data_IF_000452410352
#
_entry.id   IF_000452410352
#
_cell.length_a   1.000
_cell.length_b   1.000
_cell.length_c   1.000
_cell.angle_alpha   90.00
_cell.angle_beta   90.00
_cell.angle_gamma   90.00
#
_symmetry.space_group_name_H-M   'P 1'
#
loop_
_entity.id
_entity.type
_entity.pdbx_description
1 polymer ?
#
# COMPACT_ATOMS: atom_id res chain seq x y z
N UNK A 1 19.53 -9.23 -7.85
CA UNK A 1 18.20 -9.18 -8.03
C UNK A 1 17.07 -10.19 -7.27
N UNK A 2 16.74 -9.20 -6.44
CA UNK A 2 16.04 -10.23 -5.28
C UNK A 2 15.10 -9.34 -4.37
N UNK A 3 14.63 -8.25 -5.15
CA UNK A 3 14.10 -7.46 -4.49
C UNK A 3 12.32 -7.51 -4.85
N UNK A 4 12.01 -7.81 -5.64
CA UNK A 4 10.92 -8.40 -6.65
C UNK A 4 9.53 -9.76 -6.15
N UNK A 5 10.89 -10.43 -5.10
CA UNK A 5 9.49 -11.41 -4.20
C UNK A 5 8.89 -11.08 -3.26
N UNK A 6 8.89 -9.57 -2.34
CA UNK A 6 8.49 -9.89 -1.14
C UNK A 6 7.12 -8.49 -1.78
N UNK A 7 5.30 -8.61 -1.46
CA UNK A 7 5.06 -7.55 -1.72
C UNK A 7 5.20 -6.37 -0.39
N UNK A 8 5.43 -5.25 -1.26
CA UNK A 8 5.63 -4.06 -0.52
C UNK A 8 4.68 -3.09 -0.40
N UNK A 9 4.53 -2.18 0.64
CA UNK A 9 3.68 -1.12 0.18
C UNK A 9 4.31 0.15 1.67
N UNK A 10 3.80 1.28 1.29
CA UNK A 10 3.91 2.60 2.24
C UNK A 10 2.82 3.19 2.58
N UNK A 11 2.71 3.58 3.89
CA UNK A 11 1.94 4.78 4.31
C UNK A 11 2.45 6.03 4.55
N UNK A 12 2.06 6.76 3.82
CA UNK A 12 2.29 8.54 3.98
C UNK A 12 0.90 9.09 4.47
N UNK A 13 1.52 10.40 5.25
CA UNK A 13 0.77 10.98 5.79
C UNK A 13 0.94 12.39 4.73
N UNK A 14 -0.33 12.62 4.64
CA UNK A 14 -0.99 13.62 3.49
C UNK A 14 -1.22 14.72 4.09
N UNK A 15 -0.38 16.06 4.34
CA UNK A 15 -0.79 17.11 5.24
C UNK A 15 -1.62 17.91 4.75
N UNK A 16 -1.94 18.19 3.35
CA UNK A 16 -3.39 19.09 3.12
C UNK A 16 -4.47 18.32 3.05
N UNK A 17 -4.73 17.34 3.01
CA UNK A 17 -5.86 15.91 3.13
C UNK A 17 -5.95 15.62 4.84
N UNK A 18 -4.85 15.96 5.61
CA UNK A 18 -4.89 15.47 6.99
C UNK A 18 -5.36 13.98 6.96
N UNK A 19 -4.79 13.07 5.79
CA UNK A 19 -5.30 11.93 5.35
C UNK A 19 -4.06 11.01 5.41
N UNK A 20 -3.91 9.29 5.95
CA UNK A 20 -3.04 9.00 5.29
C UNK A 20 -3.62 8.51 4.12
N UNK A 21 -2.19 7.90 3.58
CA UNK A 21 -2.53 7.54 2.06
C UNK A 21 -1.67 6.08 1.93
N UNK A 22 -2.40 4.24 1.69
CA UNK A 22 -1.52 3.62 1.73
C UNK A 22 -1.65 2.93 0.42
N UNK A 23 -0.31 3.15 -0.22
CA UNK A 23 0.22 2.23 -1.66
C UNK A 23 0.56 1.23 -1.15
N UNK A 24 -0.14 0.05 -1.18
CA UNK A 24 0.05 -1.51 -1.13
C UNK A 24 -0.35 -2.24 -2.52
N UNK A 25 0.86 -3.10 -2.60
CA UNK A 25 0.91 -4.43 -3.57
C UNK A 25 -0.46 -5.13 -3.44
N UNK A 26 -1.25 -5.73 -4.65
CA UNK A 26 -2.43 -5.95 -4.51
C UNK A 26 -2.49 -7.53 -3.66
N UNK A 27 -1.66 -8.18 -3.05
CA UNK A 27 -1.11 -8.81 -2.48
C UNK A 27 -1.32 -8.59 -0.68
N UNK A 28 -1.31 -7.63 -0.24
CA UNK A 28 -1.62 -7.20 0.75
C UNK A 28 -3.14 -6.09 0.76
N UNK A 29 -3.11 -6.13 -0.43
CA UNK A 29 -4.79 -5.59 -0.17
C UNK A 29 -6.11 -6.26 0.45
N UNK A 30 -5.91 -7.65 0.85
CA UNK A 30 -6.74 -8.48 1.53
C UNK A 30 -6.88 -7.82 2.75
N UNK A 31 -8.63 -8.57 2.83
CA UNK A 31 -8.55 -7.97 4.66
C UNK A 31 -8.06 -8.11 5.99
N UNK A 32 -7.30 -9.26 5.62
CA UNK A 32 -6.54 -9.31 6.81
C UNK A 32 -5.31 -9.32 6.97
N UNK A 33 -5.03 -8.73 6.15
CA UNK A 33 -3.52 -8.12 5.49
C UNK A 33 -3.52 -6.68 6.23
N UNK A 34 -4.68 -5.63 5.51
CA UNK A 34 -5.10 -4.58 5.88
C UNK A 34 -5.42 -4.33 7.14
N UNK A 35 -6.28 -5.41 7.85
CA UNK A 35 -6.57 -5.26 9.39
C UNK A 35 -5.21 -4.98 10.35
N UNK A 36 -4.48 -5.72 9.68
CA UNK A 36 -3.07 -6.05 10.53
C UNK A 36 -1.85 -4.73 10.24
N UNK A 37 -1.91 -4.12 8.94
CA UNK A 37 -1.79 -2.61 8.70
C UNK A 37 -2.66 -1.80 9.50
N UNK A 38 -3.57 -1.72 9.68
CA UNK A 38 -4.63 -0.59 10.29
C UNK A 38 -4.13 -0.84 11.79
N UNK A 39 -4.00 -1.56 12.55
CA UNK A 39 -4.04 -2.06 13.51
C UNK A 39 -2.30 -1.99 13.99
N UNK A 40 -1.09 -2.19 12.97
CA UNK A 40 0.11 -1.74 13.30
C UNK A 40 0.76 -0.08 13.24
N UNK A 41 -0.68 1.21 12.30
CA UNK A 41 -0.29 2.03 12.56
C UNK A 41 -1.44 2.71 12.53
N UNK A 42 -1.87 2.09 14.12
CA UNK A 42 -3.08 2.81 14.70
C UNK A 42 -4.22 3.53 14.22
N UNK A 43 -4.54 3.17 12.74
CA UNK A 43 -5.21 3.71 11.91
C UNK A 43 -6.98 3.13 12.15
N UNK A 44 -7.81 3.91 11.17
CA UNK A 44 -9.26 3.52 11.48
C UNK A 44 -9.73 3.47 9.50
N UNK A 45 -10.80 2.91 9.99
CA UNK A 45 -11.13 3.39 8.20
C UNK A 45 -11.35 4.40 7.57
N UNK A 46 -11.69 5.81 8.66
CA UNK A 46 -11.93 6.69 8.36
C UNK A 46 -10.81 7.56 8.20
N UNK A 47 -9.44 7.38 8.15
CA UNK A 47 -8.58 8.07 8.50
C UNK A 47 -7.50 7.56 7.39
N UNK A 48 -8.05 6.65 6.44
CA UNK A 48 -6.90 6.66 5.26
C UNK A 48 -7.73 6.23 3.67
N UNK A 49 -6.82 6.73 2.57
CA UNK A 49 -7.13 6.41 1.25
C UNK A 49 -6.82 5.04 0.91
N UNK A 50 -6.76 4.09 -0.04
CA UNK A 50 -6.23 3.18 -0.38
C UNK A 50 -5.74 3.22 -1.55
N UNK A 51 -4.84 3.24 -1.94
CA UNK A 51 -4.03 3.53 -2.99
C UNK A 51 -3.27 2.01 -3.95
N UNK A 52 -3.42 2.23 -5.17
CA UNK A 52 -2.61 1.71 -6.44
C UNK A 52 -1.31 2.46 -6.50
N UNK A 53 -0.29 2.03 -6.07
CA UNK A 53 0.78 2.29 -6.54
C UNK A 53 1.41 2.19 -7.70
N UNK A 54 1.32 3.06 -9.04
CA UNK A 54 1.81 2.50 -10.78
C UNK A 54 3.48 3.03 -10.11
N UNK A 55 4.13 3.40 -9.25
CA UNK A 55 5.57 3.09 -8.67
C UNK A 55 5.95 1.86 -8.75
N UNK A 56 5.10 0.61 -8.48
CA UNK A 56 5.44 -0.64 -8.43
C UNK A 56 4.69 -1.59 -10.13
N UNK A 57 4.65 -1.27 -10.52
CA UNK A 57 4.85 -1.79 -12.20
C UNK A 57 6.29 -2.52 -12.13
N UNK A 58 5.67 -3.89 -11.76
CA UNK A 58 6.74 -4.86 -11.96
C UNK A 58 7.23 -4.87 -13.19
N UNK A 59 8.61 -5.24 -13.48
CA UNK A 59 9.33 -5.44 -14.74
C UNK A 59 8.34 -6.32 -15.91
N UNK A 60 7.39 -7.36 -15.20
CA UNK A 60 6.54 -8.02 -16.03
C UNK A 60 5.77 -7.33 -16.83
N UNK A 61 4.80 -6.35 -16.55
CA UNK A 61 3.73 -5.98 -16.47
C UNK A 61 4.22 -4.64 -18.08
N UNK A 62 5.41 -4.44 -18.30
CA UNK A 62 6.41 -4.13 -19.06
C UNK A 62 6.49 -4.65 -20.08
N UNK A 63 6.55 -5.58 -21.05
CA UNK A 63 6.56 -6.25 -22.43
C UNK A 63 5.84 -5.95 -23.52
N UNK A 64 5.69 -5.27 -24.43
CA UNK A 64 5.23 -4.93 -25.67
C UNK A 64 4.91 -6.51 -26.10
#
# INVERSE_FOLDING_TARGET
MWDEEWPRGRVVYHIPTRRFVIYADRKLRTQPWMDRILARFALTEAEYDLRADPHYVSARDVQP
#
